data_IF_262278414289
#
_entry.id   IF_262278414289
#
_cell.length_a   1.000
_cell.length_b   1.000
_cell.length_c   1.000
_cell.angle_alpha   90.00
_cell.angle_beta   90.00
_cell.angle_gamma   90.00
#
_symmetry.space_group_name_H-M   'P 1'
#
loop_
_entity.id
_entity.type
_entity.pdbx_description
1 polymer ?
#
# COMPACT_ATOMS: atom_id res chain seq x y z
N UNK A 1 -43.75 25.39 12.31
CA UNK A 1 -42.63 24.22 12.56
C UNK A 1 -42.63 23.69 11.20
N UNK A 2 -41.65 23.73 10.26
CA UNK A 2 -42.03 23.55 8.72
C UNK A 2 -40.86 21.94 9.12
N UNK A 3 -41.40 21.40 8.63
CA UNK A 3 -40.69 19.88 7.95
C UNK A 3 -39.73 20.04 7.08
N UNK A 4 -38.50 19.75 7.05
CA UNK A 4 -37.57 19.52 6.81
C UNK A 4 -37.75 18.46 5.55
N UNK A 5 -37.52 19.27 4.16
CA UNK A 5 -37.89 17.52 3.33
C UNK A 5 -36.47 16.91 3.12
N UNK A 6 -36.15 15.87 3.79
CA UNK A 6 -35.03 15.67 3.83
C UNK A 6 -35.17 14.67 2.35
N UNK A 7 -33.65 14.81 1.57
CA UNK A 7 -33.70 14.84 0.58
C UNK A 7 -32.52 13.46 0.80
N UNK A 8 -33.14 12.51 0.85
CA UNK A 8 -33.32 10.66 0.40
C UNK A 8 -33.32 10.53 -0.79
N UNK A 9 -32.14 10.76 -1.56
CA UNK A 9 -32.59 10.00 -2.89
C UNK A 9 -32.02 8.26 -2.87
N UNK A 10 -33.32 7.95 -3.21
CA UNK A 10 -33.06 6.21 -3.50
C UNK A 10 -32.29 6.16 -4.41
N UNK A 11 -31.01 5.93 -3.91
CA UNK A 11 -30.01 4.95 -5.78
C UNK A 11 -30.92 3.67 -6.14
N UNK A 12 -31.43 3.82 -7.68
CA UNK A 12 -31.87 2.71 -8.44
C UNK A 12 -30.73 1.52 -8.60
N UNK A 13 -31.31 0.52 -9.24
CA UNK A 13 -30.21 -0.52 -9.97
C UNK A 13 -29.79 0.55 -10.91
N UNK A 14 -30.97 1.01 -11.46
CA UNK A 14 -29.85 2.37 -13.10
C UNK A 14 -28.57 2.83 -12.31
N UNK A 15 -28.47 3.55 -11.28
CA UNK A 15 -27.94 3.96 -10.89
C UNK A 15 -26.55 3.13 -10.80
N UNK A 16 -26.70 1.85 -9.82
CA UNK A 16 -25.54 1.31 -9.79
C UNK A 16 -24.86 0.80 -11.30
N UNK A 17 -25.73 0.50 -11.69
CA UNK A 17 -25.06 0.52 -13.27
C UNK A 17 -24.63 1.24 -13.74
N UNK A 18 -25.13 2.69 -13.85
CA UNK A 18 -24.54 4.01 -14.33
C UNK A 18 -22.97 4.01 -13.99
N UNK A 19 -23.22 3.75 -12.05
CA UNK A 19 -21.63 3.87 -11.49
C UNK A 19 -20.67 3.18 -12.23
N UNK A 20 -21.01 1.72 -12.30
CA UNK A 20 -20.43 0.96 -12.32
C UNK A 20 -19.85 0.94 -14.05
N UNK A 21 -20.85 1.65 -14.90
CA UNK A 21 -20.42 1.45 -16.38
C UNK A 21 -19.52 3.00 -16.40
N UNK A 22 -19.40 3.72 -15.60
CA UNK A 22 -18.89 5.14 -15.71
C UNK A 22 -17.18 4.67 -14.85
N UNK A 23 -16.99 3.71 -14.32
CA UNK A 23 -15.93 3.69 -13.29
C UNK A 23 -14.61 2.51 -14.44
N UNK A 24 -15.89 1.75 -15.00
CA UNK A 24 -15.45 0.73 -15.74
C UNK A 24 -14.93 1.63 -17.38
N UNK A 25 -15.35 2.93 -17.33
CA UNK A 25 -14.70 3.88 -18.40
C UNK A 25 -14.22 4.73 -18.31
N UNK A 26 -13.70 4.85 -17.06
CA UNK A 26 -12.50 5.75 -16.29
C UNK A 26 -11.69 4.90 -15.91
N UNK A 27 -11.57 3.87 -15.89
CA UNK A 27 -10.09 2.79 -16.17
C UNK A 27 -9.84 2.21 -17.13
N UNK A 28 -10.46 2.81 -18.70
CA UNK A 28 -9.72 2.94 -19.63
C UNK A 28 -9.25 4.25 -19.97
N UNK A 29 -7.79 4.40 -20.31
CA UNK A 29 -7.75 5.74 -20.87
C UNK A 29 -8.35 6.33 -22.36
N UNK A 30 -9.06 7.37 -21.97
CA UNK A 30 -10.20 8.03 -23.20
C UNK A 30 -9.62 8.38 -24.24
N UNK A 31 -8.75 9.36 -24.68
CA UNK A 31 -8.18 10.09 -25.07
C UNK A 31 -6.22 9.99 -25.05
N UNK A 32 -5.42 10.32 -25.75
CA UNK A 32 -4.15 10.98 -25.53
C UNK A 32 -4.03 12.03 -25.24
N UNK A 33 -4.60 13.26 -25.60
CA UNK A 33 -4.11 14.43 -25.09
C UNK A 33 -4.88 14.73 -23.69
N UNK A 34 -6.36 13.99 -22.99
CA UNK A 34 -6.78 14.16 -21.45
C UNK A 34 -5.99 13.21 -20.62
N UNK A 35 -5.60 11.58 -21.65
CA UNK A 35 -4.14 11.54 -21.11
C UNK A 35 -2.89 12.37 -20.21
N UNK A 36 -2.63 12.61 -21.37
CA UNK A 36 -1.63 13.78 -20.91
C UNK A 36 -1.69 14.76 -19.99
N UNK A 37 -2.79 15.14 -19.59
CA UNK A 37 -3.67 16.27 -19.20
C UNK A 37 -3.27 16.32 -17.57
N UNK A 38 -3.88 14.67 -17.68
CA UNK A 38 -4.42 14.20 -16.30
C UNK A 38 -2.89 13.25 -15.45
N UNK A 39 -1.53 12.65 -16.43
CA UNK A 39 -0.46 12.68 -15.73
C UNK A 39 0.23 13.98 -15.77
N UNK A 40 0.09 15.09 -16.55
CA UNK A 40 0.94 16.44 -15.62
C UNK A 40 -0.04 16.97 -15.22
N UNK A 41 -1.36 16.98 -14.63
CA UNK A 41 -1.23 17.34 -13.09
C UNK A 41 -1.08 16.56 -12.43
N UNK A 42 -0.83 15.21 -12.08
CA UNK A 42 -0.57 14.50 -10.99
C UNK A 42 0.75 14.48 -10.54
N UNK A 43 1.79 14.76 -12.01
CA UNK A 43 3.36 15.59 -11.64
C UNK A 43 3.53 16.47 -11.20
N UNK A 44 2.48 17.52 -11.16
CA UNK A 44 2.37 18.49 -10.57
C UNK A 44 2.16 18.71 -9.48
N UNK A 45 0.64 17.60 -9.13
CA UNK A 45 0.28 17.39 -7.56
C UNK A 45 1.56 16.78 -6.60
N UNK A 46 2.07 15.77 -7.16
CA UNK A 46 3.18 15.00 -6.47
C UNK A 46 4.49 16.04 -5.91
N UNK A 47 4.56 16.88 -7.34
CA UNK A 47 5.67 17.48 -6.85
C UNK A 47 5.64 18.51 -5.70
N UNK A 48 4.26 19.14 -5.85
CA UNK A 48 3.99 20.44 -4.65
C UNK A 48 4.30 19.70 -3.44
N UNK A 49 3.13 18.26 -3.19
CA UNK A 49 3.49 17.48 -2.17
C UNK A 49 4.24 17.07 -1.55
N UNK A 50 5.55 16.93 -2.19
CA UNK A 50 7.22 16.72 -1.68
C UNK A 50 7.70 17.58 -1.51
N UNK A 51 7.35 19.23 -2.24
CA UNK A 51 7.49 20.55 -1.71
C UNK A 51 6.97 21.09 -0.47
N UNK A 52 6.38 20.41 -0.03
CA UNK A 52 5.26 20.74 1.27
C UNK A 52 6.16 19.75 2.60
N UNK A 53 6.87 18.78 2.20
CA UNK A 53 7.81 18.69 3.15
C UNK A 53 8.74 19.82 3.74
N UNK A 54 9.38 19.63 5.16
CA UNK A 54 10.27 20.10 5.90
C UNK A 54 11.62 19.97 5.41
N UNK A 55 11.67 18.68 5.32
CA UNK A 55 13.20 17.87 4.90
C UNK A 55 12.86 16.84 3.72
N UNK A 56 14.12 16.69 3.48
CA UNK A 56 14.17 15.73 1.70
C UNK A 56 13.88 14.36 2.33
N UNK A 57 14.05 12.79 1.40
CA UNK A 57 13.81 11.87 1.47
C UNK A 57 15.06 11.29 2.50
N UNK A 58 16.16 11.93 1.56
CA UNK A 58 17.97 11.62 1.81
C UNK A 58 18.15 12.14 3.62
N UNK A 59 17.66 13.36 4.21
CA UNK A 59 17.53 13.58 5.22
C UNK A 59 17.10 12.90 6.47
N UNK A 60 16.05 12.72 5.84
CA UNK A 60 14.64 11.55 6.85
C UNK A 60 16.00 10.31 6.76
N UNK A 61 16.25 9.17 6.44
CA UNK A 61 17.60 8.26 5.57
C UNK A 61 18.83 8.29 6.66
N UNK A 62 19.30 9.39 6.57
CA UNK A 62 20.73 9.77 7.14
C UNK A 62 20.22 9.65 8.78
N UNK A 63 18.98 10.62 9.03
CA UNK A 63 18.51 10.63 10.26
C UNK A 63 18.35 9.32 11.03
N UNK A 64 17.59 8.62 10.31
CA UNK A 64 17.70 7.08 10.46
C UNK A 64 18.12 5.91 11.29
N UNK A 65 19.52 6.08 9.99
CA UNK A 65 20.72 5.52 9.87
C UNK A 65 21.55 6.01 10.55
N UNK A 66 21.63 7.56 11.69
CA UNK A 66 22.84 8.08 12.38
C UNK A 66 23.95 8.60 11.29
N UNK A 67 23.57 8.43 9.53
CA UNK A 67 24.96 8.98 8.78
C UNK A 67 25.37 10.36 9.45
N UNK A 68 26.21 11.01 9.04
CA UNK A 68 26.45 12.80 8.81
C UNK A 68 26.56 13.16 9.87
N UNK A 69 26.83 12.55 11.09
CA UNK A 69 27.62 12.98 12.40
C UNK A 69 26.55 12.86 13.28
N UNK A 70 24.70 12.51 13.32
CA UNK A 70 23.43 12.19 13.49
C UNK A 70 23.45 11.29 14.25
N UNK A 71 23.00 10.90 15.94
CA UNK A 71 22.87 10.44 16.49
C UNK A 71 21.62 9.07 15.69
N UNK A 72 21.32 7.90 15.73
CA UNK A 72 20.20 7.47 15.34
C UNK A 72 19.08 7.61 15.84
N UNK A 73 17.86 7.94 15.63
CA UNK A 73 16.94 8.30 16.29
C UNK A 73 16.11 7.59 16.79
N UNK A 74 16.30 7.90 17.95
CA UNK A 74 14.81 6.90 19.21
C UNK A 74 12.99 7.27 19.46
N UNK A 75 12.54 5.70 19.78
CA UNK A 75 11.47 6.32 20.54
C UNK A 75 10.67 6.71 19.14
N UNK A 76 9.42 7.51 20.30
CA UNK A 76 7.91 8.30 19.10
C UNK A 76 8.81 8.85 18.04
N UNK A 77 9.64 9.55 18.35
CA UNK A 77 10.42 9.99 16.96
C UNK A 77 10.73 9.45 15.77
N UNK A 78 11.62 8.25 15.81
CA UNK A 78 12.18 7.39 15.06
C UNK A 78 10.57 6.84 14.44
N UNK A 79 9.52 6.87 14.97
CA UNK A 79 8.28 6.40 13.90
C UNK A 79 7.86 7.49 12.99
N UNK A 80 7.90 8.91 13.67
CA UNK A 80 7.47 9.97 12.88
C UNK A 80 8.56 9.73 11.97
N UNK A 81 9.53 10.00 11.47
CA UNK A 81 10.52 9.65 10.37
C UNK A 81 10.03 8.29 9.78
N UNK A 82 10.44 7.46 10.04
CA UNK A 82 9.37 6.27 9.23
C UNK A 82 8.93 6.58 8.38
N UNK A 83 7.43 7.01 9.11
CA UNK A 83 6.26 7.70 8.43
C UNK A 83 6.33 8.53 7.57
N UNK A 84 6.91 9.89 8.22
CA UNK A 84 7.27 10.53 6.79
C UNK A 84 8.55 9.89 5.57
N UNK A 85 9.23 9.12 5.88
CA UNK A 85 10.20 9.03 4.96
C UNK A 85 9.42 7.60 3.88
N UNK A 86 8.13 7.35 4.48
CA UNK A 86 8.01 6.16 3.57
C UNK A 86 6.78 7.15 2.51
N UNK A 87 6.17 7.99 3.27
CA UNK A 87 5.21 9.00 2.34
C UNK A 87 5.84 9.52 1.22
N UNK A 88 7.38 10.15 1.67
CA UNK A 88 7.96 10.49 0.59
C UNK A 88 8.72 9.60 -0.55
N UNK A 89 8.99 8.41 -0.12
CA UNK A 89 9.34 7.26 -1.18
C UNK A 89 8.09 6.51 -1.90
N UNK A 90 6.76 6.48 -1.33
CA UNK A 90 5.74 6.43 -2.27
C UNK A 90 5.80 7.30 -3.12
N UNK A 91 5.44 8.73 -3.00
CA UNK A 91 5.43 10.09 -3.97
C UNK A 91 6.14 9.80 -4.86
N UNK A 92 7.65 9.62 -4.66
CA UNK A 92 8.50 9.69 -5.52
C UNK A 92 8.71 8.66 -6.30
N UNK A 93 8.23 7.33 -5.95
CA UNK A 93 7.58 6.26 -6.41
C UNK A 93 6.51 6.55 -7.70
N UNK A 94 5.66 7.38 -7.09
CA UNK A 94 4.79 7.81 -8.34
C UNK A 94 5.12 8.54 -8.89
N UNK A 95 5.64 9.47 -8.68
CA UNK A 95 6.42 10.42 -9.96
C UNK A 95 7.35 9.54 -10.56
N UNK A 96 8.07 8.60 -10.54
CA UNK A 96 8.81 7.87 -11.48
C UNK A 96 8.01 6.97 -12.67
N UNK A 97 6.77 6.59 -11.48
CA UNK A 97 5.65 5.77 -12.59
C UNK A 97 5.16 6.74 -13.27
N UNK A 98 4.69 7.68 -13.08
CA UNK A 98 3.69 8.86 -13.83
C UNK A 98 5.13 9.78 -14.99
N UNK A 99 6.19 10.16 -14.80
CA UNK A 99 7.19 10.18 -15.67
C UNK A 99 7.40 8.98 -16.47
N UNK A 100 7.85 8.12 -16.36
CA UNK A 100 7.23 6.80 -17.11
C UNK A 100 6.48 6.95 -18.42
N UNK A 101 5.07 6.99 -17.71
CA UNK A 101 4.05 6.77 -18.67
C UNK A 101 4.31 8.07 -20.14
N UNK A 102 4.21 8.83 -19.07
CA UNK A 102 4.27 10.78 -19.89
C UNK A 102 5.30 10.35 -20.77
N UNK A 103 6.74 10.07 -20.96
CA UNK A 103 7.44 9.18 -22.11
C UNK A 103 7.09 8.31 -22.85
N UNK A 104 6.64 7.29 -22.12
CA UNK A 104 5.80 6.35 -23.27
C UNK A 104 5.06 7.29 -24.29
N UNK A 105 4.00 7.90 -23.89
CA UNK A 105 2.85 8.64 -24.27
C UNK A 105 3.19 9.56 -25.20
N UNK A 106 4.41 10.39 -25.29
CA UNK A 106 5.19 11.36 -25.92
C UNK A 106 5.95 10.78 -26.63
N UNK A 107 6.08 9.86 -26.79
CA UNK A 107 7.42 8.83 -27.66
C UNK A 107 6.08 7.91 -28.42
N UNK A 108 5.07 8.18 -28.43
CA UNK A 108 3.51 7.60 -29.31
C UNK A 108 3.25 6.23 -29.02
N UNK A 109 3.59 5.82 -27.62
CA UNK A 109 2.76 4.61 -27.13
C UNK A 109 1.41 4.26 -27.13
N UNK A 110 0.89 3.24 -28.06
CA UNK A 110 -0.76 2.94 -28.07
C UNK A 110 -1.41 3.22 -26.69
N UNK A 111 -2.41 3.60 -26.45
CA UNK A 111 -3.09 4.11 -25.20
C UNK A 111 -3.38 2.87 -24.63
N UNK A 112 -3.67 2.07 -25.28
CA UNK A 112 -4.10 0.58 -24.55
C UNK A 112 -2.72 0.02 -23.53
N UNK A 113 -1.60 0.70 -24.28
CA UNK A 113 -0.43 -0.05 -23.79
C UNK A 113 0.45 0.78 -22.98
N UNK A 114 -0.44 1.63 -22.40
CA UNK A 114 0.30 2.89 -21.09
C UNK A 114 0.35 2.37 -20.22
N UNK A 115 -0.44 1.38 -19.68
CA UNK A 115 -0.60 1.18 -18.39
C UNK A 115 -0.01 -0.51 -18.47
N UNK A 116 0.10 -1.44 -19.52
CA UNK A 116 0.28 -2.72 -19.77
C UNK A 116 1.89 -2.05 -19.24
N UNK A 117 2.63 -2.53 -17.77
CA UNK A 117 3.75 -2.46 -17.71
C UNK A 117 3.56 -3.79 -18.51
N UNK A 118 5.49 -3.66 -18.71
CA UNK A 118 5.88 -4.66 -19.30
C UNK A 118 5.95 -5.66 -18.80
N UNK A 119 4.77 -6.80 -18.95
CA UNK A 119 4.84 -8.41 -18.38
C UNK A 119 6.31 -8.66 -18.90
N UNK A 120 7.73 -8.33 -18.29
CA UNK A 120 8.32 -9.31 -18.25
C UNK A 120 7.77 -10.87 -17.91
N UNK A 121 7.30 -11.84 -18.60
CA UNK A 121 7.08 -12.65 -18.06
C UNK A 121 7.58 -13.27 -16.89
N UNK A 122 6.52 -13.25 -16.16
CA UNK A 122 6.95 -13.99 -14.52
C UNK A 122 6.60 -15.08 -14.59
N UNK A 123 7.98 -15.68 -14.76
CA UNK A 123 8.18 -17.41 -14.86
C UNK A 123 7.53 -17.58 -13.34
N UNK A 124 5.75 -18.12 -13.57
CA UNK A 124 5.52 -18.74 -12.22
C UNK A 124 6.37 -20.05 -11.74
N UNK A 125 7.30 -19.06 -10.98
CA UNK A 125 7.91 -20.12 -9.43
C UNK A 125 6.56 -20.23 -8.68
N UNK A 126 5.72 -21.63 -9.48
CA UNK A 126 5.03 -22.58 -8.57
C UNK A 126 5.88 -23.63 -7.45
N UNK A 127 6.15 -22.90 -6.34
CA UNK A 127 7.17 -23.67 -5.47
C UNK A 127 6.84 -23.09 -4.12
N UNK A 128 5.44 -22.42 -3.90
CA UNK A 128 5.51 -22.03 -1.94
C UNK A 128 4.00 -23.33 -2.02
N UNK A 129 4.57 -24.97 -1.33
CA UNK A 129 4.13 -25.57 -1.08
C UNK A 129 4.26 -25.52 0.50
N UNK A 130 3.04 -24.89 0.95
CA UNK A 130 2.47 -24.64 2.27
C UNK A 130 2.45 -26.30 2.87
N UNK A 131 4.10 -26.77 3.45
CA UNK A 131 3.61 -27.94 4.24
C UNK A 131 2.51 -27.82 5.59
N UNK A 132 1.84 -28.74 4.85
CA UNK A 132 1.21 -29.57 5.72
C UNK A 132 1.60 -30.43 6.94
N UNK A 133 1.68 -29.90 8.02
CA UNK A 133 2.41 -30.78 9.12
C UNK A 133 1.06 -31.40 9.56
N UNK A 134 1.17 -32.65 8.96
CA UNK A 134 -0.27 -33.51 9.62
C UNK A 134 0.28 -33.74 11.45
N UNK A 135 -0.47 -33.49 12.23
CA UNK A 135 -0.50 -33.73 13.10
C UNK A 135 -0.65 -35.30 13.53
N UNK A 136 0.28 -35.81 13.88
CA UNK A 136 0.40 -37.09 14.28
C UNK A 136 -0.49 -37.83 15.93
N UNK A 137 -1.08 -38.18 16.07
CA UNK A 137 -1.97 -38.23 17.22
C UNK A 137 -1.31 -39.76 17.99
N UNK A 138 -0.10 -39.60 18.55
CA UNK A 138 0.44 -40.68 19.25
C UNK A 138 0.06 -40.86 20.30
N UNK A 139 -1.18 -41.98 20.65
CA UNK A 139 -1.73 -42.70 21.67
C UNK A 139 -0.46 -43.28 22.06
N UNK A 140 -0.50 -43.32 23.63
CA UNK A 140 0.16 -43.85 24.59
C UNK A 140 -0.19 -44.05 25.93
N UNK A 141 -0.85 -45.01 26.16
CA UNK A 141 -1.55 -45.62 27.14
C UNK A 141 -0.22 -45.82 28.77
N UNK A 142 -1.31 -45.35 29.42
CA UNK A 142 -0.92 -45.22 30.90
C UNK A 142 0.11 -45.70 32.18
N UNK A 143 0.44 -45.98 32.87
CA UNK A 143 0.32 -46.68 34.06
C UNK A 143 0.92 -46.22 35.17
N UNK A 144 0.40 -46.05 36.54
CA UNK A 144 0.48 -45.40 37.64
C UNK A 144 1.95 -44.97 38.23
N UNK A 145 1.66 -44.18 39.10
CA UNK A 145 2.26 -44.74 40.51
C UNK A 145 2.53 -43.01 41.44
N UNK A 146 1.64 -43.35 42.92
CA UNK A 146 1.57 -42.92 44.04
C UNK A 146 2.71 -41.83 44.61
N UNK A 147 2.62 -41.12 45.15
CA UNK A 147 2.98 -41.14 46.03
C UNK A 147 3.18 -39.11 46.25
N UNK A 148 2.46 -39.01 47.64
CA UNK A 148 2.34 -38.91 48.91
C UNK A 148 3.05 -37.07 49.49
N UNK A 149 2.36 -36.69 50.12
CA UNK A 149 3.04 -35.37 51.08
C UNK A 149 4.00 -34.29 50.55
N UNK A 150 3.40 -33.23 51.32
CA UNK A 150 4.41 -31.66 52.15
C UNK A 150 3.48 -30.70 52.13
N UNK A 151 2.50 -30.04 52.01
CA UNK A 151 2.92 -28.93 53.06
C UNK A 151 4.19 -28.43 53.52
N UNK A 152 3.94 -27.14 53.50
CA UNK A 152 5.03 -26.15 54.46
C UNK A 152 4.37 -24.61 53.82
N UNK A 153 3.61 -24.05 54.80
CA UNK A 153 3.59 -22.79 55.17
C UNK A 153 4.51 -21.59 55.10
N UNK A 154 4.12 -20.51 55.73
CA UNK A 154 4.93 -19.08 56.09
C UNK A 154 6.29 -19.03 56.27
N UNK A 155 6.31 -17.92 56.12
CA UNK A 155 7.09 -17.08 56.79
C UNK A 155 7.38 -15.38 56.41
#
# INVERSE_FOLDING_TARGET
>A
MQGSTGWRVRATERDVELACRVMGALSEPTSAPTERALLRGLQAYIGGALAAFPTSLAEDEARLEGRAGAAPLQGPERLAVIALASQKRALAGSAAAVAGWLAQLEGGCPLAELYGGGEEEEEEDEDEAWGEEEGEEGEAGGSDSSSSTGDRGGR
#
